data_IF_829231626649
#
_entry.id   IF_829231626649
#
_cell.length_a   1.000
_cell.length_b   1.000
_cell.length_c   1.000
_cell.angle_alpha   90.00
_cell.angle_beta   90.00
_cell.angle_gamma   90.00
#
_symmetry.space_group_name_H-M   'P 1'
#
loop_
_entity.id
_entity.type
_entity.pdbx_description
1 polymer ?
#
# COMPACT_ATOMS: atom_id res chain seq x y z
N UNK A 1 6.39 12.68 22.15
CA UNK A 1 6.61 11.85 23.01
C UNK A 1 4.82 11.04 24.09
N UNK A 2 4.75 9.91 23.25
CA UNK A 2 3.66 9.35 24.65
C UNK A 2 4.07 8.36 25.76
N UNK A 3 3.41 8.55 26.81
CA UNK A 3 3.63 7.98 27.93
C UNK A 3 2.84 6.95 27.95
N UNK A 4 2.89 5.85 28.81
CA UNK A 4 2.16 4.71 29.21
C UNK A 4 0.81 5.44 30.19
N UNK A 5 0.74 6.58 30.96
CA UNK A 5 0.27 7.59 31.39
C UNK A 5 -0.83 8.10 30.47
N UNK A 6 -0.35 8.56 29.06
CA UNK A 6 -1.25 9.25 28.13
C UNK A 6 -2.36 8.24 27.78
N UNK A 7 -1.39 7.16 27.24
CA UNK A 7 -2.30 6.15 26.74
C UNK A 7 -3.40 5.43 27.33
N UNK A 8 -3.29 5.08 28.97
CA UNK A 8 -4.65 4.99 29.59
C UNK A 8 -5.63 5.75 29.99
N UNK A 9 -5.58 7.19 29.24
CA UNK A 9 -6.27 8.20 29.04
C UNK A 9 -7.72 7.83 28.49
N UNK A 10 -7.09 6.85 27.17
CA UNK A 10 -7.90 6.41 26.01
C UNK A 10 -7.94 4.81 26.03
N UNK A 11 -7.37 4.01 26.51
CA UNK A 11 -7.08 2.62 26.27
C UNK A 11 -7.08 2.15 28.46
N UNK A 12 -8.45 1.56 28.44
CA UNK A 12 -8.36 0.50 29.17
C UNK A 12 -7.43 -0.17 30.21
N UNK A 13 -6.25 -1.01 28.77
CA UNK A 13 -5.32 -1.88 29.10
C UNK A 13 -3.88 -1.59 28.25
N UNK A 14 -2.76 -0.89 28.75
CA UNK A 14 -1.80 -0.60 28.32
C UNK A 14 -0.31 -1.75 28.87
N UNK A 15 0.01 -2.47 28.08
CA UNK A 15 0.81 -3.49 28.20
C UNK A 15 2.28 -2.70 28.26
N UNK A 16 3.06 -3.01 28.76
CA UNK A 16 4.36 -2.35 28.04
C UNK A 16 5.68 -3.42 28.76
N UNK A 17 6.60 -3.04 27.38
CA UNK A 17 7.49 -4.57 27.64
C UNK A 17 9.12 -3.89 27.99
N UNK A 18 10.23 -4.90 28.17
CA UNK A 18 11.28 -4.20 28.95
C UNK A 18 12.00 -3.33 28.05
N UNK A 19 11.66 -3.04 26.96
CA UNK A 19 12.09 -2.53 25.47
C UNK A 19 11.62 -1.13 25.46
N UNK A 20 10.54 -0.51 25.83
CA UNK A 20 9.68 0.37 26.18
C UNK A 20 8.69 0.06 24.81
N UNK A 21 7.92 -0.66 24.51
CA UNK A 21 7.08 -0.91 23.32
C UNK A 21 6.07 -1.08 24.58
N UNK A 22 4.82 -0.06 23.56
CA UNK A 22 3.35 0.05 24.52
C UNK A 22 2.59 -1.12 23.40
N UNK A 23 2.00 -1.76 24.23
CA UNK A 23 1.13 -2.42 23.94
C UNK A 23 -0.41 -2.21 24.07
N UNK A 24 -1.23 -1.63 23.26
CA UNK A 24 -2.98 -1.40 23.36
C UNK A 24 -3.84 -1.62 22.36
N UNK A 25 -5.03 -1.91 22.41
CA UNK A 25 -6.34 -2.07 21.78
C UNK A 25 -7.58 -1.55 21.51
N UNK A 26 -8.24 -1.66 20.35
CA UNK A 26 -9.51 -0.86 20.23
C UNK A 26 -10.37 -2.13 19.75
N UNK A 27 -10.93 -2.50 20.84
CA UNK A 27 -12.14 -3.36 20.56
C UNK A 27 -13.51 -2.90 19.93
N UNK A 28 -13.79 -3.19 18.75
CA UNK A 28 -14.69 -3.04 18.22
C UNK A 28 -15.65 -4.37 17.76
N UNK A 29 -17.02 -4.32 17.66
CA UNK A 29 -18.20 -5.67 17.36
C UNK A 29 -17.85 -6.60 16.67
N UNK A 30 -17.12 -6.18 15.66
CA UNK A 30 -16.78 -7.34 14.28
C UNK A 30 -15.11 -7.46 14.58
N UNK A 31 -14.14 -6.91 15.12
CA UNK A 31 -12.67 -6.48 14.90
C UNK A 31 -12.09 -5.99 16.13
N UNK A 32 -10.93 -6.39 16.07
CA UNK A 32 -10.08 -5.70 17.42
C UNK A 32 -8.70 -5.27 16.52
N UNK A 33 -8.52 -3.66 16.48
CA UNK A 33 -7.87 -3.09 15.99
C UNK A 33 -6.14 -3.15 17.58
N UNK A 34 -5.16 -4.00 17.21
CA UNK A 34 -4.17 -3.55 18.20
C UNK A 34 -2.69 -3.05 17.55
N UNK A 35 -2.64 -2.07 18.41
CA UNK A 35 -1.42 -1.26 18.54
C UNK A 35 -0.24 -1.87 19.06
N UNK A 36 0.76 -1.25 18.51
CA UNK A 36 2.04 -1.27 18.87
C UNK A 36 2.91 0.04 19.07
N UNK A 37 3.62 0.53 20.02
CA UNK A 37 3.94 2.04 19.99
C UNK A 37 5.45 2.07 20.70
N UNK A 38 5.60 2.81 19.93
CA UNK A 38 7.69 3.11 20.58
C UNK A 38 7.74 4.31 20.66
N UNK A 39 7.69 4.48 21.74
CA UNK A 39 8.32 6.55 21.49
C UNK A 39 10.23 6.58 21.91
N UNK A 40 10.84 7.23 21.22
CA UNK A 40 11.83 7.84 21.44
C UNK A 40 12.31 9.03 21.80
N UNK A 41 13.01 9.67 21.78
CA UNK A 41 13.42 11.33 22.06
C UNK A 41 13.15 11.98 21.10
N UNK A 42 13.15 11.38 19.43
CA UNK A 42 12.99 12.35 18.40
C UNK A 42 11.46 11.93 18.22
N UNK A 43 11.15 10.94 17.73
CA UNK A 43 9.68 10.43 17.38
C UNK A 43 8.81 9.30 17.83
N UNK A 44 7.78 9.11 17.72
CA UNK A 44 7.04 8.34 18.14
C UNK A 44 6.45 7.44 17.18
N UNK A 45 7.03 5.61 16.79
CA UNK A 45 6.59 5.06 16.03
C UNK A 45 5.58 3.91 16.40
N UNK A 46 4.60 3.65 15.44
CA UNK A 46 3.09 3.30 15.95
C UNK A 46 3.20 1.99 14.47
N UNK A 47 2.26 0.85 15.20
CA UNK A 47 1.80 0.11 14.32
C UNK A 47 0.75 -0.63 14.48
N UNK A 48 0.09 -1.68 13.52
CA UNK A 48 -1.80 -1.74 13.78
C UNK A 48 -1.75 -2.59 12.98
N UNK A 49 -2.36 -4.07 13.75
CA UNK A 49 -2.79 -4.84 13.43
C UNK A 49 -4.78 -5.18 13.16
N UNK A 50 -5.13 -5.72 12.50
CA UNK A 50 -6.26 -5.90 12.29
C UNK A 50 -6.72 -7.40 12.82
N UNK A 51 -6.92 -7.86 13.87
CA UNK A 51 -7.76 -9.18 14.30
C UNK A 51 -6.56 -10.22 14.36
N UNK A 52 -4.62 -9.52 14.48
CA UNK A 52 -3.39 -10.44 14.65
C UNK A 52 -3.16 -9.88 15.68
N UNK A 53 -2.65 -10.65 16.94
CA UNK A 53 -1.69 -10.49 17.58
C UNK A 53 -0.25 -10.76 17.94
N UNK A 54 0.46 -10.38 17.29
CA UNK A 54 1.88 -10.75 16.59
C UNK A 54 2.60 -9.62 17.36
N UNK A 55 3.38 -9.35 18.94
CA UNK A 55 3.93 -8.49 19.19
C UNK A 55 5.43 -8.57 18.97
N UNK A 56 5.62 -10.13 18.27
CA UNK A 56 7.32 -9.72 18.08
C UNK A 56 7.03 -9.36 16.70
N UNK A 57 6.56 -9.48 15.55
CA UNK A 57 6.62 -8.64 14.46
C UNK A 57 6.56 -7.59 14.72
N UNK A 58 5.60 -6.84 15.68
CA UNK A 58 5.28 -5.16 15.57
C UNK A 58 6.59 -5.06 16.17
N UNK A 59 7.06 -5.28 17.50
CA UNK A 59 8.86 -4.65 17.48
C UNK A 59 9.41 -5.41 16.73
N UNK A 60 9.47 -6.00 16.08
CA UNK A 60 10.37 -6.03 14.73
C UNK A 60 10.90 -5.13 13.90
N UNK A 61 9.28 -4.67 13.41
CA UNK A 61 8.58 -3.62 12.25
C UNK A 61 9.44 -1.95 13.04
N UNK A 62 8.55 -1.61 14.27
CA UNK A 62 9.10 -1.05 14.78
C UNK A 62 10.53 -0.56 15.54
N UNK A 63 11.58 -1.54 15.33
CA UNK A 63 12.57 -1.37 16.02
C UNK A 63 13.61 -0.89 14.76
N UNK A 64 13.53 -2.24 13.66
CA UNK A 64 14.17 -1.48 12.03
C UNK A 64 13.65 0.03 11.41
N UNK A 65 12.83 0.64 11.99
CA UNK A 65 12.56 1.71 11.87
C UNK A 65 13.65 2.89 11.82
N UNK A 66 13.92 3.66 11.03
CA UNK A 66 14.93 4.66 10.82
C UNK A 66 14.80 5.57 11.82
N UNK A 67 15.75 6.34 12.17
CA UNK A 67 15.52 7.77 13.12
C UNK A 67 15.67 8.65 12.24
N UNK A 68 15.43 10.00 12.48
CA UNK A 68 14.86 10.89 11.78
C UNK A 68 13.97 10.73 10.73
N UNK A 69 12.87 10.11 10.66
CA UNK A 69 11.87 10.20 9.91
C UNK A 69 10.73 11.62 9.11
N UNK A 70 10.57 11.71 8.28
CA UNK A 70 10.21 12.80 7.42
C UNK A 70 9.21 13.27 7.59
N UNK A 71 8.77 14.36 8.59
CA UNK A 71 6.99 15.13 8.68
C UNK A 71 6.24 14.99 7.57
N UNK A 72 6.81 15.27 5.98
CA UNK A 72 6.48 16.24 5.13
C UNK A 72 6.13 15.05 3.80
N UNK A 73 7.30 13.98 3.88
CA UNK A 73 6.65 12.45 2.87
C UNK A 73 7.23 11.33 4.00
N UNK A 74 6.59 10.12 2.89
CA UNK A 74 6.58 8.95 3.61
C UNK A 74 8.39 8.58 3.59
N UNK A 75 8.31 7.57 4.21
CA UNK A 75 9.98 7.16 4.38
C UNK A 75 10.10 5.50 4.17
N UNK A 76 9.89 4.63 3.16
CA UNK A 76 9.99 3.62 3.08
C UNK A 76 11.42 3.05 3.60
N UNK A 77 11.75 1.70 3.97
CA UNK A 77 12.53 1.24 4.01
C UNK A 77 12.41 -0.75 4.15
N UNK A 78 13.54 -1.33 4.32
CA UNK A 78 13.74 -2.80 4.32
C UNK A 78 13.31 -3.29 5.96
N UNK A 79 12.38 -4.51 5.89
CA UNK A 79 12.52 -5.01 6.76
C UNK A 79 12.66 -6.90 6.74
N UNK A 80 13.02 -7.33 8.30
CA UNK A 80 13.81 -8.59 8.00
C UNK A 80 12.50 -9.38 7.48
N UNK A 81 12.71 -11.14 6.95
CA UNK A 81 12.08 -11.89 6.36
C UNK A 81 10.74 -12.12 8.07
N UNK A 82 9.26 -12.66 7.77
CA UNK A 82 7.95 -12.38 8.65
C UNK A 82 7.44 -13.94 7.70
N UNK A 83 6.31 -14.13 8.58
CA UNK A 83 5.63 -15.23 7.78
C UNK A 83 4.37 -13.92 7.65
N UNK A 84 4.37 -12.93 6.89
CA UNK A 84 3.55 -12.48 6.59
C UNK A 84 3.65 -12.37 4.59
N UNK A 85 5.20 -12.33 4.63
CA UNK A 85 5.68 -12.45 3.51
C UNK A 85 5.92 -10.46 2.90
N UNK A 86 6.03 -9.79 4.22
CA UNK A 86 6.36 -8.27 3.84
C UNK A 86 7.50 -7.81 3.64
N UNK A 87 7.91 -6.88 2.79
CA UNK A 87 9.62 -7.39 2.56
C UNK A 87 10.07 -5.37 2.97
N UNK A 88 9.07 -4.59 3.08
CA UNK A 88 9.37 -3.48 3.24
C UNK A 88 7.96 -2.95 4.40
N UNK A 89 8.60 -2.20 4.89
CA UNK A 89 7.74 -0.77 5.68
C UNK A 89 7.66 0.80 5.20
N UNK A 90 6.20 1.14 5.41
CA UNK A 90 6.19 2.42 5.33
C UNK A 90 5.81 3.27 6.26
N UNK A 91 7.28 3.98 6.84
CA UNK A 91 6.55 4.83 7.56
C UNK A 91 5.98 6.36 7.27
N UNK A 92 4.44 6.45 7.47
CA UNK A 92 3.82 7.91 7.18
C UNK A 92 3.46 8.56 8.07
N UNK A 93 3.79 10.09 8.32
CA UNK A 93 3.41 10.85 9.59
C UNK A 93 2.17 11.42 9.30
N UNK A 94 1.61 11.92 10.30
CA UNK A 94 0.59 11.60 11.73
C UNK A 94 -0.86 12.68 10.43
N UNK A 95 -0.27 13.15 9.44
CA UNK A 95 -1.50 14.06 8.09
C UNK A 95 -2.50 12.43 7.72
N UNK A 96 -1.01 11.34 7.33
CA UNK A 96 -1.86 10.23 6.39
C UNK A 96 -3.04 9.21 7.32
N UNK A 97 -2.72 9.28 8.13
CA UNK A 97 -3.60 8.43 8.95
C UNK A 97 -4.31 9.13 10.12
N UNK A 98 -5.18 8.22 10.66
CA UNK A 98 -6.28 8.68 11.76
C UNK A 98 -5.84 8.16 13.49
N UNK A 99 -4.52 7.35 13.13
CA UNK A 99 -4.47 6.54 14.31
C UNK A 99 -4.38 7.63 15.27
N UNK A 100 -4.61 7.54 16.59
CA UNK A 100 -4.46 8.10 17.76
C UNK A 100 -5.54 9.71 18.01
N UNK A 101 -6.04 9.91 16.93
CA UNK A 101 -7.22 11.55 16.86
C UNK A 101 -7.92 11.15 18.06
N UNK A 102 -8.38 12.59 18.42
CA UNK A 102 -9.14 12.57 19.02
C UNK A 102 -8.35 12.88 20.71
N UNK A 103 -8.85 12.37 21.71
CA UNK A 103 -8.12 12.73 23.02
C UNK A 103 -6.64 12.69 22.97
N UNK A 104 -5.77 12.04 21.73
CA UNK A 104 -4.50 12.61 21.71
C UNK A 104 -3.84 13.39 20.87
N UNK A 105 -4.50 13.84 20.37
CA UNK A 105 -4.24 15.02 19.11
C UNK A 105 -3.14 15.36 19.08
N UNK A 106 -3.37 16.35 20.29
CA UNK A 106 -2.57 17.27 20.63
C UNK A 106 -0.59 16.66 20.97
N UNK A 107 -0.55 15.49 20.87
CA UNK A 107 0.75 14.66 20.85
C UNK A 107 1.32 13.63 19.63
N UNK A 108 0.39 14.12 18.21
CA UNK A 108 0.38 13.45 17.44
C UNK A 108 1.78 14.02 16.29
N UNK A 109 2.09 15.21 16.80
CA UNK A 109 2.71 16.33 15.71
C UNK A 109 4.13 15.12 15.29
N UNK A 110 4.88 14.44 16.48
CA UNK A 110 5.65 13.28 15.84
C UNK A 110 5.68 12.10 15.75
N UNK A 111 4.37 11.62 15.52
CA UNK A 111 3.86 10.28 15.17
C UNK A 111 3.78 9.94 13.99
N UNK A 112 4.07 8.80 13.56
CA UNK A 112 4.60 8.08 12.26
C UNK A 112 3.37 6.55 12.58
N UNK A 113 3.20 6.06 11.52
CA UNK A 113 2.38 5.13 11.36
C UNK A 113 3.35 4.31 10.69
N UNK A 114 3.84 3.16 11.35
CA UNK A 114 4.91 2.21 10.22
C UNK A 114 3.39 1.06 9.67
N UNK A 115 3.69 1.03 8.78
CA UNK A 115 2.89 -0.10 7.79
C UNK A 115 3.40 -1.01 7.28
N UNK A 116 3.37 -2.36 7.11
CA UNK A 116 4.46 -3.20 7.20
C UNK A 116 3.39 -3.56 5.09
N UNK A 117 4.35 -3.45 4.31
CA UNK A 117 4.07 -3.72 3.29
C UNK A 117 5.31 -4.44 1.99
N UNK A 118 4.25 -5.42 1.06
CA UNK A 118 4.93 -6.00 -0.20
C UNK A 118 5.39 -4.53 -0.84
N UNK A 119 7.07 -4.31 -1.80
CA UNK A 119 7.25 -3.76 -2.18
C UNK A 119 6.75 -3.04 -3.25
N UNK A 120 5.78 -3.75 -3.95
CA UNK A 120 5.33 -3.20 -4.93
C UNK A 120 3.89 -2.39 -4.63
N UNK A 121 3.48 -2.36 -2.97
CA UNK A 121 1.72 -1.83 -3.13
C UNK A 121 2.34 -0.40 -3.06
N UNK A 122 3.37 0.14 -2.37
CA UNK A 122 3.57 2.03 -2.79
C UNK A 122 5.05 1.71 -3.26
N UNK A 123 5.12 3.25 -4.08
CA UNK A 123 6.20 3.78 -4.37
C UNK A 123 7.53 3.90 -3.46
N UNK A 124 6.47 4.52 -2.65
CA UNK A 124 7.70 5.56 -1.12
C UNK A 124 7.49 7.17 -1.54
N UNK A 125 6.76 7.56 -2.56
CA UNK A 125 6.55 8.86 -2.92
C UNK A 125 4.66 9.65 -2.81
N UNK A 126 4.33 8.57 -2.20
CA UNK A 126 2.72 9.00 -1.91
C UNK A 126 2.34 10.48 -1.84
N UNK A 127 1.19 10.76 -2.28
CA UNK A 127 1.00 12.23 -1.46
C UNK A 127 -0.48 11.57 0.01
N UNK A 128 -0.25 12.72 0.79
CA UNK A 128 -1.15 12.23 1.93
C UNK A 128 -2.51 11.85 1.13
N UNK A 129 -3.33 13.10 0.05
CA UNK A 129 -4.35 12.12 -0.44
C UNK A 129 -4.11 11.33 -1.25
N UNK A 130 -3.28 10.75 -2.21
CA UNK A 130 -3.12 9.11 -2.57
C UNK A 130 -2.76 8.20 -1.82
N UNK A 131 -2.00 8.07 -0.50
CA UNK A 131 -1.77 6.86 0.48
C UNK A 131 -3.70 6.97 1.21
N UNK A 132 -4.23 7.79 1.32
CA UNK A 132 -5.51 7.46 2.02
C UNK A 132 -6.58 7.38 1.29
N UNK A 133 -6.72 7.77 -0.28
CA UNK A 133 -7.65 6.99 -1.35
C UNK A 133 -6.75 5.35 -1.34
N UNK A 134 -5.69 5.22 -1.92
CA UNK A 134 -4.99 3.60 -1.51
C UNK A 134 -5.25 2.54 -0.46
N UNK A 135 -5.53 3.89 0.78
CA UNK A 135 -5.60 2.59 2.20
C UNK A 135 -7.52 2.51 2.50
N UNK A 136 -8.04 3.25 1.97
CA UNK A 136 -9.27 3.50 2.16
C UNK A 136 -10.51 2.34 0.83
N UNK A 137 -9.88 2.48 -0.23
CA UNK A 137 -10.40 1.92 -1.32
C UNK A 137 -9.43 0.48 -1.69
N UNK A 138 -8.50 0.61 -1.78
CA UNK A 138 -7.40 -0.41 -2.68
C UNK A 138 -6.67 -1.36 -1.49
N UNK A 139 -6.22 -1.10 -0.79
CA UNK A 139 -5.16 -1.87 0.06
C UNK A 139 -5.56 -1.90 1.37
N UNK A 140 -5.74 -3.22 2.17
CA UNK A 140 -6.50 -3.41 3.88
C UNK A 140 -4.70 -3.31 4.27
N UNK A 141 -4.54 -1.76 4.70
CA UNK A 141 -3.10 -2.18 4.95
C UNK A 141 -2.74 -2.48 6.66
N UNK A 142 -4.08 -2.63 7.24
CA UNK A 142 -4.19 -3.10 8.88
C UNK A 142 -4.46 -5.01 9.16
N UNK A 143 -4.69 -5.06 7.62
CA UNK A 143 -4.93 -7.06 7.52
C UNK A 143 -3.65 -7.15 7.28
N UNK A 144 -2.57 -8.23 8.30
CA UNK A 144 -1.61 -8.36 7.29
C UNK A 144 -1.40 -10.00 7.03
N UNK A 145 -2.85 -10.62 7.33
CA UNK A 145 -3.00 -12.00 6.35
C UNK A 145 -3.72 -11.88 4.82
N UNK A 146 -3.25 -10.68 4.25
CA UNK A 146 -3.79 -10.24 2.89
C UNK A 146 -2.90 -10.57 1.47
N UNK A 147 -3.35 -10.51 0.76
CA UNK A 147 -2.83 -11.03 -0.66
C UNK A 147 -1.60 -9.84 -1.33
N UNK A 148 -1.32 -9.79 -1.84
CA UNK A 148 -0.29 -8.44 -2.64
C UNK A 148 -1.36 -7.90 -3.49
N UNK A 149 -1.24 -6.59 -3.84
CA UNK A 149 -2.29 -5.54 -3.98
C UNK A 149 -1.05 -4.37 -4.75
N UNK A 150 -0.33 -4.75 -5.72
CA UNK A 150 0.44 -3.83 -6.57
C UNK A 150 -0.29 -2.29 -6.59
N UNK A 151 0.90 -1.18 -6.60
CA UNK A 151 0.04 -0.13 -7.07
C UNK A 151 -0.12 -0.27 -8.67
N UNK A 152 -1.00 0.29 -9.15
CA UNK A 152 -1.11 0.54 -10.61
C UNK A 152 -1.98 1.89 -10.70
N UNK A 153 -1.34 2.37 -12.21
CA UNK A 153 -1.98 3.64 -12.27
C UNK A 153 -2.17 3.03 -14.03
N UNK A 154 -3.49 3.41 -14.35
CA UNK A 154 -3.82 3.06 -15.38
C UNK A 154 -4.69 3.68 -16.34
N UNK A 155 -4.13 4.05 -17.67
CA UNK A 155 -4.67 5.03 -18.51
C UNK A 155 -5.36 4.75 -19.41
N UNK A 156 -6.64 4.46 -19.88
CA UNK A 156 -6.47 3.91 -21.11
C UNK A 156 -8.08 4.28 -22.14
N UNK A 157 -8.49 4.23 -23.23
CA UNK A 157 -9.30 4.37 -24.15
C UNK A 157 -10.08 3.14 -24.75
N UNK A 158 -11.37 2.67 -24.68
CA UNK A 158 -12.22 1.96 -25.45
C UNK A 158 -13.23 2.35 -26.13
N UNK A 159 -12.85 2.55 -26.98
CA UNK A 159 -13.84 3.62 -28.22
C UNK A 159 -15.26 2.48 -28.20
N UNK A 160 -14.94 1.04 -28.24
CA UNK A 160 -16.03 0.34 -28.44
C UNK A 160 -17.07 0.29 -27.75
N UNK A 161 -16.38 0.27 -26.28
CA UNK A 161 -17.66 0.88 -24.69
C UNK A 161 -17.84 2.00 -24.44
N UNK A 162 -16.79 3.37 -25.04
CA UNK A 162 -16.74 4.57 -24.51
C UNK A 162 -15.93 4.62 -23.07
N UNK A 163 -15.74 3.69 -22.44
CA UNK A 163 -15.30 3.19 -21.14
C UNK A 163 -13.14 3.80 -21.32
N UNK A 164 -12.82 5.02 -20.33
CA UNK A 164 -11.90 5.73 -20.64
C UNK A 164 -11.64 5.60 -19.43
N UNK A 165 -10.52 6.78 -19.39
CA UNK A 165 -9.02 7.47 -18.02
C UNK A 165 -9.09 8.73 -18.69
N UNK A 166 -9.61 9.66 -17.46
CA UNK A 166 -9.05 11.11 -18.71
C UNK A 166 -7.02 10.58 -18.49
N UNK A 167 -6.30 11.38 -18.88
CA UNK A 167 -4.82 11.56 -18.73
C UNK A 167 -3.83 11.83 -18.14
N UNK A 168 -4.42 11.79 -16.94
CA UNK A 168 -4.01 11.96 -15.72
C UNK A 168 -4.15 10.10 -14.85
N UNK A 169 -4.71 9.02 -15.68
CA UNK A 169 -4.46 7.78 -15.22
C UNK A 169 -5.33 7.58 -14.12
N UNK A 170 -6.03 6.45 -13.85
CA UNK A 170 -6.71 6.06 -12.73
C UNK A 170 -5.91 4.61 -11.71
N UNK A 171 -6.14 5.36 -10.76
CA UNK A 171 -5.86 4.14 -10.00
C UNK A 171 -6.42 2.71 -9.78
N UNK A 172 -5.99 1.33 -10.37
CA UNK A 172 -6.89 0.21 -10.22
C UNK A 172 -6.48 -1.18 -9.64
N UNK A 173 -7.04 -2.06 -8.74
CA UNK A 173 -6.76 -3.33 -9.02
C UNK A 173 -6.23 -3.91 -9.50
N UNK A 174 -5.25 -5.00 -9.66
CA UNK A 174 -5.20 -5.55 -10.77
C UNK A 174 -6.23 -6.86 -11.47
N UNK A 175 -7.31 -7.18 -10.48
CA UNK A 175 -8.48 -7.73 -11.26
C UNK A 175 -8.64 -6.83 -12.50
N UNK A 176 -9.12 -5.69 -11.61
CA UNK A 176 -10.11 -4.57 -12.77
C UNK A 176 -9.40 -4.10 -13.13
N UNK A 177 -7.91 -4.34 -13.60
CA UNK A 177 -7.28 -4.06 -14.68
C UNK A 177 -7.20 -5.43 -15.47
N UNK A 178 -7.42 -6.68 -15.33
CA UNK A 178 -7.33 -7.95 -16.24
C UNK A 178 -8.60 -7.85 -16.75
N UNK A 179 -9.79 -7.27 -16.34
CA UNK A 179 -11.10 -7.46 -16.93
C UNK A 179 -11.16 -6.07 -17.85
N UNK A 180 -10.52 -4.85 -17.59
CA UNK A 180 -10.30 -3.95 -18.95
C UNK A 180 -9.60 -4.42 -19.78
N UNK A 181 -8.07 -5.35 -19.61
CA UNK A 181 -7.56 -5.89 -20.65
C UNK A 181 -8.37 -6.99 -21.47
N UNK A 182 -9.02 -8.18 -20.93
CA UNK A 182 -9.64 -8.83 -21.65
C UNK A 182 -10.93 -7.92 -22.54
N UNK A 183 -11.95 -6.68 -21.75
CA UNK A 183 -12.68 -5.77 -22.66
C UNK A 183 -11.99 -4.92 -24.09
N UNK A 184 -10.43 -4.96 -24.13
CA UNK A 184 -9.71 -4.45 -25.21
C UNK A 184 -9.27 -4.98 -26.71
N UNK A 185 -10.27 -6.88 -26.38
CA UNK A 185 -10.21 -7.73 -27.44
C UNK A 185 -10.89 -7.65 -28.58
N UNK A 186 -9.75 -7.43 -29.51
CA UNK A 186 -10.87 -6.89 -30.87
C UNK A 186 -11.12 -5.22 -31.10
N UNK A 187 -10.60 -4.86 -30.13
CA UNK A 187 -10.98 -2.94 -30.19
C UNK A 187 -9.45 -2.72 -30.98
N UNK A 188 -11.01 -1.83 -32.20
CA UNK A 188 -9.45 -1.38 -32.66
C UNK A 188 -9.03 0.15 -32.08
N UNK A 189 -7.94 1.04 -32.29
CA UNK A 189 -7.42 1.78 -31.68
C UNK A 189 -7.61 2.20 -30.37
N UNK A 190 -8.29 1.02 -29.93
CA UNK A 190 -8.36 0.81 -27.79
C UNK A 190 -6.68 0.33 -27.69
N UNK A 191 -6.31 1.56 -26.29
CA UNK A 191 -5.22 1.30 -25.90
C UNK A 191 -5.58 1.28 -23.96
N UNK A 192 -4.54 0.40 -23.47
CA UNK A 192 -4.57 0.46 -22.31
C UNK A 192 -2.66 0.30 -22.14
N UNK A 193 -2.60 1.95 -21.21
CA UNK A 193 -0.53 2.53 -20.37
C UNK A 193 -1.30 1.73 -19.17
N UNK A 194 -0.29 1.01 -18.79
CA UNK A 194 -0.51 0.70 -17.51
C UNK A 194 1.20 0.81 -16.23
N UNK A 195 1.15 2.13 -15.56
CA UNK A 195 2.44 2.24 -15.04
C UNK A 195 2.26 1.90 -13.84
N UNK A 196 3.47 1.16 -12.77
CA UNK A 196 3.89 0.49 -11.98
C UNK A 196 4.32 1.36 -10.75
N UNK A 197 4.87 0.92 -9.48
CA UNK A 197 5.31 1.36 -8.39
C UNK A 197 6.33 1.86 -8.80
N UNK A 198 7.17 1.27 -9.46
CA UNK A 198 8.78 1.96 -10.03
C UNK A 198 8.33 3.49 -10.80
N UNK A 199 7.56 3.42 -11.71
CA UNK A 199 7.23 4.45 -12.66
C UNK A 199 7.41 4.04 -14.12
N UNK A 200 7.76 2.05 -13.72
CA UNK A 200 8.04 1.99 -15.53
C UNK A 200 6.22 2.01 -15.80
N UNK A 201 6.49 2.04 -17.32
CA UNK A 201 5.22 1.65 -18.11
C UNK A 201 5.12 0.73 -18.96
N UNK A 202 4.15 0.29 -19.46
CA UNK A 202 3.72 -0.53 -20.34
C UNK A 202 2.41 -0.68 -21.62
N UNK A 203 2.14 -0.63 -22.58
CA UNK A 203 1.12 -0.47 -23.47
C UNK A 203 0.50 -1.72 -23.73
N UNK A 204 -0.63 -1.99 -23.64
CA UNK A 204 -1.32 -3.72 -24.44
C UNK A 204 -2.21 -3.05 -25.36
N UNK A 205 -2.36 -3.29 -26.44
CA UNK A 205 -3.62 -3.38 -27.51
C UNK A 205 -4.03 -4.62 -27.97
N UNK A 206 -5.40 -4.73 -28.84
CA UNK A 206 -5.92 -6.08 -29.14
C UNK A 206 -7.16 -5.45 -30.21
N UNK A 207 -6.46 -4.49 -31.33
CA UNK A 207 -7.11 -4.69 -32.43
C UNK A 207 -7.44 -6.09 -33.23
N UNK A 208 -6.65 -7.35 -32.99
CA UNK A 208 -6.92 -8.40 -33.90
C UNK A 208 -7.89 -9.33 -32.68
N UNK A 209 -8.93 -10.30 -32.96
CA UNK A 209 -9.56 -10.88 -32.05
C UNK A 209 -8.54 -12.00 -31.44
N UNK A 210 -8.60 -12.01 -30.42
CA UNK A 210 -7.88 -13.13 -29.33
C UNK A 210 -6.03 -13.01 -29.55
N UNK A 211 -6.04 -11.86 -30.21
CA UNK A 211 -4.14 -11.38 -30.14
C UNK A 211 -4.09 -9.94 -29.41
N UNK A 212 -2.86 -10.17 -28.76
CA UNK A 212 -2.89 -9.08 -27.82
C UNK A 212 -1.32 -8.80 -28.13
N UNK A 213 -1.15 -7.25 -28.04
CA UNK A 213 0.47 -6.65 -28.00
C UNK A 213 0.35 -6.09 -26.97
N UNK A 214 1.53 -6.47 -26.23
CA UNK A 214 2.16 -5.91 -25.24
C UNK A 214 3.53 -4.80 -25.54
N UNK A 215 3.73 -3.86 -25.43
CA UNK A 215 4.37 -3.02 -25.71
C UNK A 215 5.28 -2.07 -24.52
N UNK A 216 6.61 -2.84 -24.87
CA UNK A 216 7.82 -2.21 -23.46
C UNK A 216 8.51 -0.89 -24.17
N UNK A 217 8.50 -0.42 -23.41
CA UNK A 217 10.02 1.06 -23.45
C UNK A 217 9.10 1.79 -24.47
N UNK A 218 7.77 1.65 -24.99
CA UNK A 218 7.73 2.61 -26.19
C UNK A 218 8.28 1.82 -27.74
N UNK A 219 8.58 0.73 -27.84
CA UNK A 219 9.51 0.05 -29.13
C UNK A 219 8.83 -1.26 -28.63
N UNK A 220 9.34 -2.08 -28.24
CA UNK A 220 9.48 -3.59 -27.56
C UNK A 220 8.07 -3.90 -27.89
N UNK A 221 7.69 -4.51 -29.16
CA UNK A 221 6.29 -5.33 -29.35
C UNK A 221 6.04 -6.61 -29.23
N UNK A 222 5.48 -7.24 -28.41
CA UNK A 222 5.22 -8.49 -27.89
C UNK A 222 3.80 -9.05 -28.65
N UNK A 223 3.76 -10.04 -29.36
CA UNK A 223 2.60 -10.74 -29.44
C UNK A 223 2.39 -11.83 -28.84
N UNK A 224 1.35 -11.89 -27.91
CA UNK A 224 0.82 -13.11 -27.24
C UNK A 224 -1.11 -13.15 -26.83
N UNK A 225 -1.17 -14.39 -26.30
CA UNK A 225 -2.95 -14.37 -26.02
C UNK A 225 -2.88 -14.42 -24.70
N UNK A 226 -4.30 -13.71 -24.65
CA UNK A 226 -4.33 -13.12 -23.17
C UNK A 226 -4.14 -13.34 -21.87
N UNK A 227 -3.95 -14.86 -21.67
CA UNK A 227 -3.30 -15.43 -21.00
C UNK A 227 -1.60 -15.03 -20.41
N UNK A 228 -0.62 -15.15 -21.15
CA UNK A 228 0.67 -14.56 -21.63
C UNK A 228 0.65 -13.29 -20.71
N UNK A 229 -0.16 -12.09 -21.94
CA UNK A 229 -0.19 -10.43 -21.16
C UNK A 229 -0.48 -10.80 -19.59
N UNK A 230 -1.36 -11.00 -19.36
CA UNK A 230 -2.05 -11.00 -17.75
C UNK A 230 -1.36 -11.46 -16.77
N UNK A 231 -0.05 -12.69 -17.05
CA UNK A 231 1.21 -13.40 -16.36
C UNK A 231 1.98 -12.33 -16.43
N UNK A 232 2.63 -11.84 -17.70
CA UNK A 232 3.39 -10.78 -18.03
C UNK A 232 3.00 -9.10 -17.04
N UNK A 233 2.26 -8.68 -17.03
CA UNK A 233 1.50 -7.44 -16.63
C UNK A 233 1.57 -7.58 -15.01
N UNK A 234 1.49 -9.25 -14.06
CA UNK A 234 1.37 -9.15 -12.96
C UNK A 234 2.67 -9.47 -12.62
N UNK A 235 3.54 -9.81 -13.26
CA UNK A 235 4.91 -9.78 -12.98
C UNK A 235 5.98 -8.37 -13.45
N UNK A 236 5.19 -7.68 -14.39
CA UNK A 236 5.71 -6.31 -14.05
C UNK A 236 5.09 -5.69 -13.03
N UNK A 237 3.92 -6.05 -12.78
CA UNK A 237 3.36 -5.25 -11.30
C UNK A 237 4.29 -5.41 -10.15
N UNK A 238 5.03 -6.58 -9.80
CA UNK A 238 5.58 -6.76 -9.18
C UNK A 238 7.39 -6.16 -9.26
N UNK A 239 7.69 -5.47 -10.27
CA UNK A 239 8.72 -4.88 -10.39
C UNK A 239 9.98 -6.27 -11.37
N UNK A 240 9.07 -7.35 -11.59
CA UNK A 240 10.22 -8.18 -12.18
C UNK A 240 10.07 -8.10 -14.12
#
# INVERSE_FOLDING_TARGET
>A
MFSKQDLLKSFAVVDEDRSGHYFFQHNLPKTTYRYCLKSSASQDVLIVSEDVDDRQFSIAVLDQSPGGLSKDKPTLYEISENEYGFTHALAVPNNYHGSLKGNLEYKRDNLFLCVPIFRCEFSGEETEEQFKDMAQRMLPIFKWKRDVFPKLRVYFDNPSTGAGTYEAGALLKFTTLVGEIENLNGVISGFIEITNYKGDVVEVLSATKDEFKLIRNRSNEEVMVFRDVVEKIFEFSQGK
#
